data_IF_955510284792
#
_entry.id   IF_955510284792
#
_cell.length_a   1.000
_cell.length_b   1.000
_cell.length_c   1.000
_cell.angle_alpha   90.00
_cell.angle_beta   90.00
_cell.angle_gamma   90.00
#
_symmetry.space_group_name_H-M   'P 1'
#
loop_
_entity.id
_entity.type
_entity.pdbx_description
1 polymer ?
#
# COMPACT_ATOMS: atom_id res chain seq x y z
N UNK A 1 -3.54 15.68 -14.07
CA UNK A 1 -3.27 15.74 -12.28
C UNK A 1 -2.30 14.24 -12.23
N UNK A 2 -1.22 14.81 -12.05
CA UNK A 2 0.33 13.66 -11.67
C UNK A 2 -0.26 13.30 -9.89
N UNK A 3 0.76 12.63 -9.71
CA UNK A 3 0.86 11.63 -8.82
C UNK A 3 1.19 12.81 -7.44
N UNK A 4 2.47 13.33 -7.93
CA UNK A 4 2.89 14.07 -7.18
C UNK A 4 2.07 15.88 -6.79
N UNK A 5 1.40 15.69 -7.77
CA UNK A 5 0.21 17.37 -7.43
C UNK A 5 -0.74 16.68 -6.31
N UNK A 6 -1.04 15.47 -6.70
CA UNK A 6 -2.10 14.87 -5.73
C UNK A 6 -1.21 14.75 -4.01
N UNK A 7 -0.13 14.48 -4.45
CA UNK A 7 0.14 14.37 -3.10
C UNK A 7 0.49 15.88 -2.16
N UNK A 8 0.81 16.73 -2.62
CA UNK A 8 0.71 18.22 -2.36
C UNK A 8 -0.10 18.57 -1.93
N UNK A 9 -1.60 18.58 -3.42
CA UNK A 9 -2.87 18.73 -3.16
C UNK A 9 -3.67 17.78 -1.56
N UNK A 10 -3.03 16.96 -1.51
CA UNK A 10 -3.56 15.92 -0.14
C UNK A 10 -2.77 16.53 0.94
N UNK A 11 -1.87 17.01 1.18
CA UNK A 11 -1.30 17.56 2.33
C UNK A 11 -1.75 18.74 3.08
N UNK A 12 -2.10 19.77 1.96
CA UNK A 12 -2.32 20.81 1.57
C UNK A 12 -4.56 20.91 2.83
N UNK A 13 -4.73 20.10 2.48
CA UNK A 13 -6.16 19.48 3.03
C UNK A 13 -6.25 18.84 3.67
N UNK A 14 -5.64 17.68 4.16
CA UNK A 14 -5.45 16.89 5.70
C UNK A 14 -5.66 18.18 6.83
N UNK A 15 -5.08 18.95 7.20
CA UNK A 15 -4.87 19.43 8.19
C UNK A 15 -6.07 20.45 8.45
N UNK A 16 -6.87 21.12 7.51
CA UNK A 16 -8.25 21.32 7.31
C UNK A 16 -9.53 21.07 7.65
N UNK A 17 -9.14 19.25 7.64
CA UNK A 17 -10.43 18.82 7.45
C UNK A 17 -10.34 18.82 9.13
N UNK A 18 -12.12 17.85 9.40
CA UNK A 18 -12.09 17.89 10.81
C UNK A 18 -12.04 16.63 10.98
N UNK A 19 -11.46 16.19 12.67
CA UNK A 19 -11.19 15.43 12.80
C UNK A 19 -12.19 13.95 12.79
N UNK A 20 -12.06 12.52 12.42
CA UNK A 20 -13.11 11.76 12.39
C UNK A 20 -14.05 11.96 11.11
N UNK A 21 -13.09 12.69 10.05
CA UNK A 21 -13.83 12.76 8.11
C UNK A 21 -13.75 11.51 7.91
N UNK A 22 -14.57 10.88 6.64
CA UNK A 22 -14.02 10.24 5.88
C UNK A 22 -14.09 10.74 4.81
N UNK A 23 -12.57 9.88 4.40
CA UNK A 23 -12.24 10.63 3.36
C UNK A 23 -12.57 9.38 1.83
N UNK A 24 -13.02 9.61 1.04
CA UNK A 24 -13.91 8.86 -0.02
C UNK A 24 -12.69 9.13 -1.61
N UNK A 25 -12.18 8.55 -2.14
CA UNK A 25 -11.50 8.93 -3.06
C UNK A 25 -11.65 7.72 -4.78
N UNK A 26 -11.93 8.17 -5.45
CA UNK A 26 -12.15 7.26 -6.55
C UNK A 26 -11.01 6.50 -7.21
N UNK A 27 -11.19 5.72 -7.91
CA UNK A 27 -9.98 4.54 -8.26
C UNK A 27 -9.46 5.04 -9.37
N UNK A 28 -8.56 5.65 -9.18
CA UNK A 28 -7.88 6.35 -9.74
C UNK A 28 -6.59 6.41 -9.84
N UNK A 29 -5.73 5.82 -10.67
CA UNK A 29 -4.26 5.12 -10.79
C UNK A 29 -2.77 6.10 -9.49
N UNK A 30 -3.40 7.22 -9.74
CA UNK A 30 -3.01 8.38 -9.32
C UNK A 30 -2.40 8.60 -7.79
N UNK A 31 -4.04 7.57 -7.07
CA UNK A 31 -4.11 7.79 -5.94
C UNK A 31 -3.66 6.56 -5.12
N UNK A 32 -3.14 5.67 -5.99
CA UNK A 32 -3.01 3.97 -5.71
C UNK A 32 -1.25 4.07 -5.62
N UNK A 33 -0.65 5.41 -5.22
CA UNK A 33 0.45 4.81 -5.43
C UNK A 33 1.12 4.03 -4.65
N UNK A 34 1.75 2.88 -4.41
CA UNK A 34 2.42 1.99 -3.45
C UNK A 34 3.45 2.49 -2.80
N UNK A 35 3.66 2.69 -1.71
CA UNK A 35 4.81 2.93 -1.57
C UNK A 35 6.04 1.93 -1.73
N UNK A 36 5.83 0.79 -1.97
CA UNK A 36 7.19 0.16 -2.59
C UNK A 36 6.08 -0.98 -3.22
N UNK A 37 7.12 -1.08 -4.06
CA UNK A 37 6.88 -2.45 -5.17
C UNK A 37 6.87 -3.76 -4.60
N UNK A 38 5.62 -4.28 -4.34
CA UNK A 38 5.62 -5.84 -3.50
C UNK A 38 6.19 -6.40 -4.78
N UNK A 39 6.54 -7.57 -4.51
CA UNK A 39 7.50 -8.63 -5.43
C UNK A 39 5.56 -9.33 -6.31
N UNK A 40 5.81 -9.91 -8.21
CA UNK A 40 4.65 -10.22 -8.35
C UNK A 40 5.07 -11.27 -9.09
N UNK A 41 4.02 -11.88 -9.63
CA UNK A 41 4.75 -13.50 -10.63
C UNK A 41 5.41 -13.05 -11.59
N UNK A 42 5.21 -11.70 -12.00
CA UNK A 42 6.85 -11.08 -13.16
C UNK A 42 7.52 -11.16 -12.77
N UNK A 43 8.26 -11.15 -11.29
CA UNK A 43 9.75 -11.05 -10.56
C UNK A 43 10.07 -11.89 -11.05
N UNK A 44 11.56 -12.09 -11.04
CA UNK A 44 12.54 -12.86 -10.81
C UNK A 44 12.83 -13.75 -9.82
N UNK A 45 12.90 -15.08 -9.06
CA UNK A 45 12.91 -15.92 -8.16
C UNK A 45 14.08 -15.22 -7.25
N UNK A 46 15.38 -14.47 -7.57
CA UNK A 46 16.40 -14.23 -6.91
C UNK A 46 15.81 -12.76 -6.45
N UNK A 47 15.22 -12.03 -6.88
CA UNK A 47 14.30 -10.32 -6.50
C UNK A 47 13.75 -10.67 -6.01
N UNK A 48 12.64 -11.72 -5.64
CA UNK A 48 11.70 -12.03 -4.28
C UNK A 48 12.64 -12.23 -3.62
N UNK A 49 13.60 -13.31 -3.30
CA UNK A 49 14.53 -13.78 -1.90
C UNK A 49 15.10 -12.35 -1.23
N UNK A 50 15.74 -11.64 -2.34
CA UNK A 50 16.51 -10.55 -1.79
C UNK A 50 15.17 -9.24 -1.19
N UNK A 51 14.06 -9.04 -1.63
CA UNK A 51 12.47 -8.36 -1.29
C UNK A 51 12.24 -8.88 0.26
N UNK A 52 12.22 -10.59 0.38
CA UNK A 52 12.33 -11.26 1.49
C UNK A 52 13.39 -10.89 2.87
N UNK A 53 14.17 -10.85 2.24
CA UNK A 53 15.42 -11.01 3.14
C UNK A 53 15.75 -9.10 3.52
N UNK A 54 15.58 -8.16 2.89
CA UNK A 54 15.06 -6.36 3.20
C UNK A 54 14.22 -6.45 3.91
N UNK A 55 13.06 -7.67 4.16
CA UNK A 55 12.15 -7.26 4.86
C UNK A 55 12.26 -8.33 6.12
N UNK A 56 13.51 -8.90 6.58
CA UNK A 56 13.65 -10.07 7.26
C UNK A 56 12.56 -10.63 7.58
N UNK A 57 11.95 -11.28 6.52
CA UNK A 57 10.62 -12.60 6.22
C UNK A 57 12.08 -14.06 6.20
N UNK A 58 11.94 -14.89 6.84
CA UNK A 58 12.49 -16.19 6.77
C UNK A 58 11.65 -16.42 5.62
N UNK A 59 12.77 -17.86 5.18
CA UNK A 59 12.41 -18.52 3.88
C UNK A 59 13.39 -19.54 3.88
N UNK A 60 13.11 -20.29 3.16
CA UNK A 60 13.94 -21.59 2.80
C UNK A 60 14.84 -21.55 1.31
N UNK A 61 15.75 -21.84 1.23
CA UNK A 61 16.15 -21.90 -0.37
C UNK A 61 15.59 -22.49 -1.25
N UNK A 62 15.59 -23.98 -0.76
CA UNK A 62 14.63 -24.95 -1.56
C UNK A 62 13.64 -24.66 -2.06
N UNK A 63 12.82 -23.23 -1.61
CA UNK A 63 11.67 -22.61 -1.56
C UNK A 63 11.42 -22.72 -3.55
N UNK A 64 10.19 -22.61 -4.19
CA UNK A 64 10.10 -22.93 -5.31
C UNK A 64 9.52 -21.31 -5.94
N UNK A 65 9.80 -20.73 -6.71
CA UNK A 65 8.91 -19.14 -6.99
C UNK A 65 7.42 -19.41 -6.15
N UNK A 66 6.88 -20.11 -6.33
CA UNK A 66 5.50 -20.23 -5.80
C UNK A 66 4.92 -19.47 -4.21
N UNK A 67 5.86 -20.66 -4.17
CA UNK A 67 6.07 -21.28 -2.11
C UNK A 67 6.83 -19.30 -1.73
N UNK A 68 8.03 -18.79 -2.00
CA UNK A 68 7.98 -17.64 -2.09
C UNK A 68 7.15 -16.36 -2.33
N UNK A 69 6.50 -16.17 -3.28
CA UNK A 69 4.94 -15.50 -3.63
C UNK A 69 3.81 -16.14 -2.80
N UNK A 70 3.79 -16.92 -2.23
CA UNK A 70 2.76 -17.37 -0.93
C UNK A 70 3.37 -16.51 0.51
N UNK A 71 4.44 -16.88 0.67
CA UNK A 71 5.21 -16.02 1.75
C UNK A 71 5.11 -14.11 1.60
N UNK A 72 5.42 -13.59 0.03
CA UNK A 72 5.23 -12.33 0.12
C UNK A 72 3.91 -12.16 0.18
N UNK A 73 2.92 -13.00 -0.23
CA UNK A 73 1.29 -12.51 -0.23
C UNK A 73 1.03 -12.37 1.74
N UNK A 74 1.54 -13.43 2.38
CA UNK A 74 0.95 -13.64 3.81
C UNK A 74 1.92 -12.36 4.61
N UNK A 75 2.78 -11.49 4.13
CA UNK A 75 3.31 -10.23 5.15
C UNK A 75 2.81 -9.27 3.85
N UNK A 76 2.61 -9.72 3.01
CA UNK A 76 2.25 -8.29 1.80
C UNK A 76 1.50 -7.00 2.79
N UNK A 77 0.12 -7.17 3.01
CA UNK A 77 -0.48 -6.28 4.18
C UNK A 77 0.04 -5.30 4.79
N UNK A 78 1.53 -5.71 5.14
CA UNK A 78 2.12 -5.09 6.23
C UNK A 78 2.95 -3.78 5.88
N UNK A 79 3.09 -4.08 4.35
CA UNK A 79 3.98 -3.40 3.51
C UNK A 79 2.96 -2.59 2.11
N UNK A 80 1.97 -3.04 2.17
CA UNK A 80 0.67 -2.96 0.69
C UNK A 80 0.43 -1.24 1.68
N UNK A 81 1.20 -0.20 2.17
CA UNK A 81 0.71 1.09 2.60
C UNK A 81 0.65 1.88 1.20
N UNK A 82 -0.23 2.38 1.05
CA UNK A 82 -0.52 3.51 -0.13
C UNK A 82 0.48 5.05 0.85
N UNK A 83 0.99 5.99 0.04
CA UNK A 83 1.41 7.11 0.09
C UNK A 83 0.65 8.01 1.09
N UNK A 84 -1.09 7.96 0.70
CA UNK A 84 -1.82 8.97 0.42
C UNK A 84 -2.29 8.54 2.59
N UNK A 85 -2.07 7.32 2.82
CA UNK A 85 -2.35 6.46 4.13
C UNK A 85 -1.46 6.97 4.98
N UNK A 86 0.08 7.01 4.89
CA UNK A 86 1.23 7.56 5.29
C UNK A 86 1.16 9.42 5.82
N UNK A 87 0.79 9.76 4.56
CA UNK A 87 0.32 11.60 4.93
C UNK A 87 -1.01 11.40 5.88
N UNK A 88 -1.93 11.11 5.90
CA UNK A 88 -3.25 10.59 6.40
C UNK A 88 -2.54 10.68 8.11
N UNK A 89 -1.79 9.58 8.10
CA UNK A 89 -1.18 8.63 9.68
C UNK A 89 -0.59 10.05 10.34
N UNK A 90 0.26 10.65 9.47
CA UNK A 90 1.42 11.82 9.87
C UNK A 90 0.70 12.84 10.74
N UNK A 91 -0.87 13.12 9.94
CA UNK A 91 -1.09 14.49 10.24
C UNK A 91 -2.33 14.00 11.32
N UNK A 92 -3.17 12.93 11.06
CA UNK A 92 -4.04 12.60 12.45
C UNK A 92 -3.45 11.44 12.97
N UNK A 93 -3.25 11.85 13.89
CA UNK A 93 -2.78 10.87 15.21
C UNK A 93 -3.84 9.39 15.78
N UNK A 94 -3.65 8.51 14.81
CA UNK A 94 -4.87 7.47 15.06
C UNK A 94 -6.22 7.21 14.42
N UNK A 95 -6.66 6.58 14.16
CA UNK A 95 -8.08 5.48 13.51
C UNK A 95 -8.71 6.95 12.18
N UNK A 96 -7.43 6.68 11.11
CA UNK A 96 -8.09 7.05 9.87
C UNK A 96 -7.95 5.56 8.64
N UNK A 97 -9.37 5.83 7.88
CA UNK A 97 -9.91 5.01 7.13
C UNK A 97 -10.21 4.86 5.84
N UNK A 98 -8.94 5.20 5.08
CA UNK A 98 -9.32 5.08 3.53
C UNK A 98 -9.28 4.16 3.35
N UNK A 99 -11.06 4.10 2.83
CA UNK A 99 -11.88 3.08 1.69
C UNK A 99 -11.54 3.04 0.73
N UNK A 100 -10.70 2.74 -0.69
CA UNK A 100 -10.61 2.90 -1.85
C UNK A 100 -12.45 2.44 -2.13
N UNK A 101 -12.89 3.28 -3.23
CA UNK A 101 -14.14 2.95 -4.02
C UNK A 101 -14.40 1.53 -4.27
N UNK A 102 -13.60 0.88 -4.58
CA UNK A 102 -13.71 -0.67 -5.33
C UNK A 102 -13.37 -1.74 -3.99
N UNK A 103 -13.24 -0.89 -2.63
CA UNK A 103 -13.66 -1.89 -1.46
C UNK A 103 -14.94 -2.00 -1.41
N UNK A 104 -16.25 -1.41 -1.85
CA UNK A 104 -17.43 -1.43 -1.64
C UNK A 104 -18.48 -2.32 -2.02
N UNK A 105 -17.50 -2.74 -3.44
CA UNK A 105 -18.64 -3.49 -4.48
C UNK A 105 -18.11 -4.90 -4.43
N UNK A 106 -17.84 -5.43 -3.34
CA UNK A 106 -17.38 -6.93 -2.94
C UNK A 106 -18.66 -7.40 -1.56
N UNK A 107 -19.04 -6.41 -1.34
CA UNK A 107 -20.07 -7.23 -0.23
C UNK A 107 -21.72 -6.36 -1.03
N UNK A 108 -21.89 -7.27 -1.78
CA UNK A 108 -22.88 -7.51 -2.08
C UNK A 108 -23.11 -9.17 -2.74
#
# INVERSE_FOLDING_TARGET
MDGNHFETWFETIMPKLKPQSIIVMDNSPYHSVKKEKIPTSSWKKSAIQEWLLLKKVAWNEDLIKIELLQKVIEVKHLYDSYKVEEIAKKIWSQNFKITPLSLQAQSN
#
